data_IF_348684834039
#
_entry.id   IF_348684834039
#
_cell.length_a   1.000
_cell.length_b   1.000
_cell.length_c   1.000
_cell.angle_alpha   90.00
_cell.angle_beta   90.00
_cell.angle_gamma   90.00
#
_symmetry.space_group_name_H-M   'P 1'
#
loop_
_entity.id
_entity.type
_entity.pdbx_description
1 polymer ?
#
# COMPACT_ATOMS: atom_id res chain seq x y z
N UNK A 1 -15.61 -6.64 -2.35
CA UNK A 1 -16.23 -6.01 -3.96
C UNK A 1 -16.49 -6.38 -4.56
N UNK A 2 -17.66 -6.48 -5.91
CA UNK A 2 -17.65 -6.99 -6.86
C UNK A 2 -17.90 -6.30 -8.17
N UNK A 3 -17.41 -6.66 -9.79
CA UNK A 3 -17.45 -6.07 -10.64
C UNK A 3 -18.92 -5.87 -11.08
N UNK A 4 -19.17 -5.22 -11.58
CA UNK A 4 -20.67 -5.46 -12.40
C UNK A 4 -20.37 -5.73 -13.85
N UNK A 5 -21.46 -6.98 -13.98
CA UNK A 5 -21.29 -7.54 -15.32
C UNK A 5 -22.23 -7.75 -15.81
N UNK A 6 -22.61 -8.27 -17.55
CA UNK A 6 -24.03 -8.16 -18.02
C UNK A 6 -24.35 -9.84 -17.43
N UNK A 7 -23.72 -10.60 -16.98
CA UNK A 7 -24.46 -11.76 -16.65
C UNK A 7 -25.09 -11.25 -15.30
N UNK A 8 -25.66 -12.55 -14.76
CA UNK A 8 -26.48 -12.50 -13.86
C UNK A 8 -26.04 -12.40 -12.21
N UNK A 9 -24.68 -12.47 -12.11
CA UNK A 9 -24.10 -12.45 -10.88
C UNK A 9 -22.37 -11.13 -11.18
N UNK A 10 -22.44 -10.62 -10.32
CA UNK A 10 -20.79 -9.83 -10.08
C UNK A 10 -19.83 -10.46 -10.01
N UNK A 11 -19.12 -10.55 -10.41
CA UNK A 11 -17.65 -11.44 -10.19
C UNK A 11 -16.12 -10.39 -10.00
N UNK A 12 -15.61 -10.84 -9.20
CA UNK A 12 -14.11 -10.24 -8.87
C UNK A 12 -13.48 -10.53 -9.75
N UNK A 13 -12.85 -9.02 -10.72
CA UNK A 13 -11.47 -9.27 -11.55
C UNK A 13 -10.88 -8.20 -11.25
N UNK A 14 -8.97 -8.29 -11.04
CA UNK A 14 -8.98 -7.10 -10.02
C UNK A 14 -7.76 -6.56 -10.85
N UNK A 15 -7.44 -7.18 -12.11
CA UNK A 15 -6.80 -6.91 -12.91
C UNK A 15 -6.29 -7.82 -14.38
N UNK A 16 -5.79 -7.31 -15.21
CA UNK A 16 -6.20 -7.58 -16.72
C UNK A 16 -5.41 -9.60 -16.86
N UNK A 17 -4.42 -9.82 -15.66
CA UNK A 17 -3.99 -11.19 -15.52
C UNK A 17 -5.09 -12.12 -15.11
N UNK A 18 -5.72 -11.76 -14.02
CA UNK A 18 -6.51 -12.00 -12.84
C UNK A 18 -8.19 -12.38 -14.30
N UNK A 19 -8.42 -11.56 -14.99
CA UNK A 19 -9.16 -11.39 -15.94
C UNK A 19 -9.27 -12.97 -16.82
N UNK A 20 -7.63 -13.09 -17.12
CA UNK A 20 -7.71 -13.98 -18.22
C UNK A 20 -8.11 -15.65 -17.06
N UNK A 21 -7.64 -15.72 -15.94
CA UNK A 21 -7.51 -16.96 -15.07
C UNK A 21 -9.43 -17.19 -14.56
N UNK A 22 -10.20 -16.28 -15.23
CA UNK A 22 -11.77 -16.20 -14.84
C UNK A 22 -12.91 -16.99 -15.88
N UNK A 23 -13.60 -17.25 -15.48
CA UNK A 23 -14.71 -17.86 -16.37
C UNK A 23 -14.84 -16.55 -17.32
N UNK A 24 -14.51 -16.57 -18.46
CA UNK A 24 -15.24 -15.58 -19.39
C UNK A 24 -16.20 -15.72 -19.71
N UNK A 25 -16.54 -16.85 -19.64
CA UNK A 25 -17.97 -17.65 -20.67
C UNK A 25 -19.30 -16.87 -19.66
N UNK A 26 -18.67 -16.28 -18.36
CA UNK A 26 -20.04 -16.15 -17.39
C UNK A 26 -20.30 -14.32 -18.23
N UNK A 27 -20.21 -13.84 -18.51
CA UNK A 27 -20.78 -12.44 -19.39
C UNK A 27 -20.09 -11.86 -20.82
N UNK A 28 -20.62 -11.30 -21.07
CA UNK A 28 -19.67 -10.28 -22.65
C UNK A 28 -19.17 -9.24 -22.04
N UNK A 29 -19.95 -7.94 -20.88
CA UNK A 29 -18.60 -7.31 -20.48
C UNK A 29 -19.17 -7.26 -19.18
N UNK A 30 -18.28 -6.79 -18.80
CA UNK A 30 -17.62 -6.54 -16.79
C UNK A 30 -16.80 -4.92 -16.71
N UNK A 31 -17.17 -4.18 -16.01
CA UNK A 31 -16.41 -3.24 -15.68
C UNK A 31 -15.25 -3.40 -15.17
N UNK A 32 -14.18 -2.68 -16.27
CA UNK A 32 -12.86 -2.40 -15.32
C UNK A 32 -12.86 -2.79 -14.13
N UNK A 33 -13.67 -1.86 -12.92
CA UNK A 33 -13.68 -1.15 -11.45
C UNK A 33 -14.81 -1.90 -10.75
N UNK A 34 -13.93 -2.88 -9.76
CA UNK A 34 -15.06 -3.29 -8.86
C UNK A 34 -15.89 -1.96 -8.03
N UNK A 35 -17.27 -2.60 -7.79
CA UNK A 35 -17.73 -1.55 -7.24
C UNK A 35 -19.30 -1.50 -7.83
N UNK A 36 -19.96 -0.82 -6.53
CA UNK A 36 -21.38 -0.16 -7.71
C UNK A 36 -21.49 0.74 -8.61
N UNK A 37 -20.07 1.46 -8.43
CA UNK A 37 -20.37 2.38 -9.67
C UNK A 37 -20.02 1.59 -11.05
N UNK A 38 -19.75 0.70 -11.24
CA UNK A 38 -19.80 -0.30 -12.67
C UNK A 38 -21.41 -0.71 -13.34
N UNK A 39 -22.35 -0.44 -12.00
CA UNK A 39 -23.98 -0.75 -12.40
C UNK A 39 -24.73 0.60 -13.21
N UNK A 40 -23.54 1.68 -13.46
CA UNK A 40 -24.11 2.62 -14.18
C UNK A 40 -23.16 2.27 -15.94
N UNK A 41 -22.82 1.66 -15.90
CA UNK A 41 -22.22 1.36 -17.41
C UNK A 41 -23.44 0.96 -18.12
N UNK A 42 -23.34 0.92 -19.42
CA UNK A 42 -24.25 0.05 -20.20
C UNK A 42 -23.25 0.18 -21.67
N UNK A 43 -23.40 -1.19 -21.82
CA UNK A 43 -22.98 -1.22 -23.96
C UNK A 43 -24.01 -2.02 -24.40
N UNK A 44 -23.88 -1.07 -25.86
CA UNK A 44 -24.62 -0.74 -26.37
C UNK A 44 -23.77 -1.17 -28.19
N UNK A 45 -24.70 -2.08 -28.74
CA UNK A 45 -23.79 -2.83 -29.71
C UNK A 45 -24.41 -2.68 -30.96
N UNK A 46 -24.21 -2.42 -32.46
CA UNK A 46 -24.66 -2.32 -33.51
C UNK A 46 -24.11 -3.25 -34.58
N UNK A 47 -24.61 -3.89 -34.94
CA UNK A 47 -24.21 -5.24 -36.22
C UNK A 47 -24.40 -4.56 -37.72
N UNK A 48 -24.00 -5.13 -38.02
CA UNK A 48 -23.22 -4.70 -40.01
C UNK A 48 -24.86 -4.55 -40.47
N UNK A 49 -25.74 -3.69 -40.19
CA UNK A 49 -27.18 -3.76 -40.76
C UNK A 49 -27.76 -2.21 -40.66
N UNK A 50 -27.71 -1.52 -42.01
CA UNK A 50 -28.00 -0.25 -42.08
C UNK A 50 -29.30 0.28 -41.79
N UNK A 51 -30.35 -0.66 -42.10
CA UNK A 51 -31.46 -0.60 -41.33
C UNK A 51 -31.78 -0.08 -39.51
N UNK A 52 -30.69 -1.01 -39.06
CA UNK A 52 -30.56 -0.74 -37.45
C UNK A 52 -29.89 0.07 -37.25
N UNK A 53 -28.45 0.49 -38.03
CA UNK A 53 -27.88 1.10 -37.51
C UNK A 53 -28.41 2.82 -37.74
N UNK A 54 -29.36 3.33 -38.94
CA UNK A 54 -30.06 4.33 -38.96
C UNK A 54 -31.17 4.69 -38.28
N UNK A 55 -31.61 3.60 -37.11
CA UNK A 55 -33.03 3.39 -35.84
C UNK A 55 -31.81 3.33 -34.45
N UNK A 56 -30.72 3.70 -34.63
CA UNK A 56 -29.80 3.13 -33.43
C UNK A 56 -29.19 5.02 -32.94
N UNK A 57 -29.63 4.41 -31.37
CA UNK A 57 -29.61 5.78 -30.61
C UNK A 57 -28.43 6.71 -30.70
N UNK A 58 -27.31 5.62 -31.20
CA UNK A 58 -25.74 6.52 -30.81
C UNK A 58 -25.52 6.70 -32.17
N UNK A 59 -25.86 6.11 -33.77
CA UNK A 59 -25.37 6.91 -34.53
C UNK A 59 -24.41 7.62 -34.96
N UNK A 60 -24.96 8.85 -34.44
CA UNK A 60 -24.29 10.36 -35.02
C UNK A 60 -22.69 10.04 -34.01
N UNK A 61 -22.33 9.14 -32.83
CA UNK A 61 -21.00 8.83 -32.67
C UNK A 61 -20.42 8.17 -33.63
N UNK A 62 -20.66 8.03 -34.74
CA UNK A 62 -19.96 7.08 -35.88
C UNK A 62 -20.10 7.82 -37.31
N UNK A 63 -18.75 7.11 -38.02
CA UNK A 63 -18.83 8.36 -39.33
C UNK A 63 -19.79 7.56 -40.57
N UNK A 64 -20.24 6.43 -40.31
CA UNK A 64 -21.17 5.10 -41.13
C UNK A 64 -21.63 4.10 -40.43
N UNK A 65 -22.18 3.62 -41.18
CA UNK A 65 -22.65 2.07 -40.87
C UNK A 65 -21.91 1.30 -40.64
N UNK A 66 -22.02 0.13 -39.64
CA UNK A 66 -20.94 -1.17 -40.26
C UNK A 66 -21.24 -1.79 -41.34
N UNK A 67 -20.14 -2.38 -42.02
CA UNK A 67 -20.56 -3.53 -42.93
C UNK A 67 -19.29 -4.71 -42.77
N UNK A 68 -19.03 -4.98 -44.38
CA UNK A 68 -18.07 -5.80 -44.20
C UNK A 68 -16.74 -5.41 -44.32
N UNK A 69 -15.74 -5.87 -43.53
CA UNK A 69 -14.38 -5.47 -43.21
C UNK A 69 -13.42 -6.08 -44.97
N UNK A 70 -12.09 -5.05 -44.77
CA UNK A 70 -11.78 -5.40 -46.07
C UNK A 70 -10.87 -7.07 -45.93
N UNK A 71 -10.62 -7.14 -44.62
CA UNK A 71 -10.17 -8.50 -44.43
C UNK A 71 -10.82 -9.54 -44.18
N UNK A 72 -12.44 -9.81 -44.00
CA UNK A 72 -13.58 -10.61 -44.00
C UNK A 72 -14.15 -10.47 -45.96
N UNK A 73 -13.88 -9.76 -46.73
CA UNK A 73 -14.39 -9.63 -47.89
C UNK A 73 -12.90 -10.51 -48.70
N UNK A 74 -11.52 -10.19 -48.54
CA UNK A 74 -10.56 -11.03 -49.26
C UNK A 74 -11.12 -12.70 -49.04
N UNK A 75 -11.44 -12.81 -47.86
CA UNK A 75 -11.73 -14.38 -47.46
C UNK A 75 -13.68 -14.72 -47.89
N UNK A 76 -14.29 -14.04 -48.61
CA UNK A 76 -15.64 -14.10 -48.86
C UNK A 76 -16.45 -14.94 -47.89
N UNK A 77 -16.13 -13.65 -46.73
CA UNK A 77 -17.12 -13.30 -46.03
C UNK A 77 -17.66 -12.17 -45.70
N UNK A 78 -18.70 -11.97 -45.28
CA UNK A 78 -19.51 -10.77 -45.31
C UNK A 78 -20.25 -10.06 -43.77
N UNK A 79 -20.13 -8.71 -43.48
CA UNK A 79 -21.25 -8.21 -42.51
C UNK A 79 -20.35 -8.90 -40.96
N UNK A 80 -19.58 -8.68 -41.11
CA UNK A 80 -17.89 -9.18 -39.78
C UNK A 80 -17.87 -7.52 -38.69
N UNK A 81 -17.99 -6.66 -39.19
CA UNK A 81 -17.83 -5.38 -38.51
C UNK A 81 -19.22 -5.00 -37.96
N UNK A 82 -18.88 -4.64 -36.58
CA UNK A 82 -20.03 -3.99 -35.70
C UNK A 82 -19.36 -2.53 -34.98
N UNK A 83 -20.23 -1.91 -34.35
CA UNK A 83 -20.14 -0.57 -33.77
C UNK A 83 -20.47 -0.95 -32.16
N UNK A 84 -19.49 -0.96 -30.99
CA UNK A 84 -19.90 -0.76 -29.50
C UNK A 84 -19.19 0.38 -28.77
N UNK A 85 -20.96 1.10 -28.20
CA UNK A 85 -20.70 2.09 -27.51
C UNK A 85 -20.59 2.15 -25.96
N UNK A 86 -19.58 2.46 -24.91
CA UNK A 86 -19.44 2.41 -23.80
C UNK A 86 -20.53 3.54 -23.26
N UNK A 87 -21.35 3.38 -22.65
CA UNK A 87 -22.20 4.66 -22.06
C UNK A 87 -22.40 4.63 -20.43
N UNK A 88 -22.93 5.69 -20.05
CA UNK A 88 -22.82 6.41 -18.78
C UNK A 88 -24.22 6.17 -18.39
N UNK A 89 -25.22 5.40 -18.18
CA UNK A 89 -26.32 4.84 -18.41
C UNK A 89 -26.89 6.24 -17.14
N UNK A 90 -26.64 5.95 -16.03
CA UNK A 90 -27.23 6.44 -14.57
C UNK A 90 -26.65 8.20 -14.44
N UNK A 91 -25.32 8.43 -14.96
CA UNK A 91 -24.46 9.34 -14.83
C UNK A 91 -23.56 9.53 -13.70
N UNK A 92 -23.05 8.12 -13.07
CA UNK A 92 -22.45 8.25 -12.08
C UNK A 92 -21.11 8.46 -12.51
N UNK A 93 -20.39 8.09 -13.66
CA UNK A 93 -18.84 8.38 -13.92
C UNK A 93 -18.87 9.76 -14.53
N UNK A 94 -20.19 10.46 -15.53
CA UNK A 94 -19.95 11.58 -16.10
C UNK A 94 -20.74 12.86 -15.71
N UNK A 95 -21.36 12.39 -14.00
CA UNK A 95 -22.26 13.80 -13.64
C UNK A 95 -23.46 13.73 -14.94
N UNK A 96 -23.75 12.99 -15.95
CA UNK A 96 -24.90 13.44 -17.01
C UNK A 96 -25.42 11.81 -17.17
N UNK A 97 -27.02 11.27 -16.97
CA UNK A 97 -27.16 10.24 -17.95
C UNK A 97 -26.82 9.81 -19.30
N UNK A 98 -26.74 8.84 -19.84
CA UNK A 98 -26.61 8.58 -21.30
C UNK A 98 -25.03 9.46 -21.68
N UNK A 99 -24.51 9.74 -21.14
CA UNK A 99 -23.33 10.18 -22.05
C UNK A 99 -22.53 9.22 -22.38
N UNK A 100 -22.18 9.24 -23.62
CA UNK A 100 -21.12 7.89 -24.34
C UNK A 100 -19.53 8.41 -23.40
N UNK A 101 -19.21 6.80 -23.16
CA UNK A 101 -18.02 7.15 -22.28
C UNK A 101 -16.91 7.18 -23.24
N UNK A 102 -17.00 5.97 -24.41
CA UNK A 102 -16.24 5.30 -25.40
C UNK A 102 -16.78 5.12 -26.44
N UNK A 103 -16.43 4.99 -27.92
CA UNK A 103 -17.00 4.16 -28.80
C UNK A 103 -15.49 3.66 -29.26
N UNK A 104 -16.13 2.10 -30.28
CA UNK A 104 -15.25 1.41 -30.82
C UNK A 104 -15.85 1.17 -31.90
N UNK A 105 -15.44 1.41 -33.07
CA UNK A 105 -16.11 1.83 -34.48
C UNK A 105 -15.28 0.75 -35.69
N UNK A 106 -16.11 -0.13 -35.67
CA UNK A 106 -15.60 -1.38 -36.99
C UNK A 106 -15.09 -2.12 -36.39
N UNK A 107 -15.34 -2.54 -35.24
CA UNK A 107 -14.27 -3.72 -34.55
C UNK A 107 -15.16 -5.12 -35.19
N UNK A 108 -14.46 -6.06 -35.59
CA UNK A 108 -14.91 -7.05 -36.07
C UNK A 108 -15.13 -8.16 -35.13
N UNK A 109 -16.13 -9.51 -35.63
CA UNK A 109 -16.65 -10.33 -35.11
C UNK A 109 -15.44 -11.69 -34.87
N UNK A 110 -14.85 -11.29 -36.38
CA UNK A 110 -14.03 -12.80 -36.65
C UNK A 110 -12.74 -12.76 -36.29
N UNK A 111 -12.54 -13.62 -35.22
CA UNK A 111 -11.33 -13.67 -34.15
C UNK A 111 -10.41 -13.49 -35.02
N UNK A 112 -10.00 -13.93 -36.39
CA UNK A 112 -8.28 -13.95 -36.46
C UNK A 112 -8.50 -12.83 -37.33
N UNK A 113 -9.53 -11.37 -37.30
CA UNK A 113 -9.53 -10.28 -38.24
C UNK A 113 -8.24 -9.22 -37.64
N UNK A 114 -7.73 -8.86 -39.17
CA UNK A 114 -6.57 -7.61 -38.72
C UNK A 114 -7.35 -6.14 -39.24
N UNK A 115 -6.72 -5.10 -38.49
CA UNK A 115 -6.63 -4.10 -39.11
C UNK A 115 -5.11 -4.09 -40.71
N UNK A 116 -6.13 -2.81 -41.34
CA UNK A 116 -4.48 -2.32 -42.63
C UNK A 116 -3.32 -2.53 -42.14
N UNK A 117 -2.68 -2.12 -40.84
CA UNK A 117 -2.06 -1.78 -39.90
C UNK A 117 -1.37 -3.58 -39.62
N UNK A 118 -2.28 -4.32 -39.42
CA UNK A 118 -2.04 -6.24 -38.75
C UNK A 118 -1.94 -5.87 -37.61
N UNK A 119 -2.90 -5.08 -36.60
CA UNK A 119 -3.05 -5.45 -35.02
C UNK A 119 -4.34 -5.87 -35.56
N UNK A 120 -4.42 -6.72 -34.56
CA UNK A 120 -5.71 -7.54 -33.95
C UNK A 120 -7.37 -6.61 -34.04
N UNK A 121 -8.32 -6.91 -34.77
CA UNK A 121 -9.20 -6.19 -35.24
C UNK A 121 -10.73 -6.74 -34.52
N UNK A 122 -10.09 -7.78 -33.44
CA UNK A 122 -11.51 -9.11 -33.42
C UNK A 122 -11.46 -7.98 -32.02
N UNK A 123 -12.99 -7.92 -31.73
CA UNK A 123 -13.46 -7.10 -30.97
C UNK A 123 -13.74 -7.44 -29.49
N UNK A 124 -13.58 -8.39 -28.95
CA UNK A 124 -12.58 -8.98 -27.62
C UNK A 124 -11.20 -8.50 -27.36
N UNK A 125 -10.28 -8.39 -28.05
CA UNK A 125 -8.76 -8.00 -28.16
C UNK A 125 -8.90 -6.64 -28.23
N UNK A 126 -9.51 -5.53 -28.77
CA UNK A 126 -9.70 -4.39 -29.03
C UNK A 126 -10.21 -3.69 -27.40
N UNK A 127 -11.22 -3.92 -26.89
CA UNK A 127 -11.80 -3.72 -25.84
C UNK A 127 -11.07 -3.72 -24.56
N UNK A 128 -10.45 -5.27 -25.07
CA UNK A 128 -9.71 -5.59 -23.34
C UNK A 128 -8.04 -5.08 -23.57
N UNK A 129 -7.69 -4.73 -24.57
CA UNK A 129 -6.51 -4.12 -24.88
C UNK A 129 -6.40 -2.32 -24.75
N UNK A 130 -7.71 -1.57 -25.17
CA UNK A 130 -8.01 -0.09 -25.05
C UNK A 130 -9.12 0.44 -24.08
N UNK A 131 -10.19 0.09 -24.24
CA UNK A 131 -11.26 0.81 -23.54
C UNK A 131 -10.87 1.31 -21.68
N UNK A 132 -10.92 1.90 -21.29
CA UNK A 132 -10.79 2.59 -19.78
C UNK A 132 -11.77 2.14 -19.06
N UNK A 133 -13.04 1.11 -19.05
CA UNK A 133 -14.23 1.47 -18.14
C UNK A 133 -14.85 -0.13 -18.60
N UNK A 134 -14.41 -1.04 -19.12
CA UNK A 134 -14.90 -2.21 -19.43
C UNK A 134 -14.01 -3.58 -20.40
N UNK A 135 -14.12 -4.29 -19.65
CA UNK A 135 -13.67 -5.52 -20.25
C UNK A 135 -14.70 -6.52 -21.19
N UNK A 136 -14.11 -7.28 -22.18
CA UNK A 136 -15.18 -7.98 -22.92
C UNK A 136 -14.88 -9.71 -22.52
N UNK A 137 -15.41 -9.93 -22.54
CA UNK A 137 -15.90 -12.35 -21.95
C UNK A 137 -16.46 -12.67 -23.53
N UNK A 138 -16.92 -13.74 -23.14
CA UNK A 138 -16.50 -14.79 -24.11
C UNK A 138 -17.84 -15.72 -23.78
N UNK A 139 -18.78 -14.73 -23.77
CA UNK A 139 -20.26 -15.24 -22.86
C UNK A 139 -20.85 -15.52 -24.39
N UNK A 140 -21.48 -16.78 -24.90
CA UNK A 140 -22.09 -16.90 -26.46
C UNK A 140 -23.31 -16.44 -26.06
N UNK A 141 -24.02 -15.63 -25.54
CA UNK A 141 -25.22 -15.69 -25.42
C UNK A 141 -26.00 -14.61 -25.91
N UNK A 142 -25.46 -13.52 -26.18
CA UNK A 142 -25.34 -12.04 -27.06
C UNK A 142 -24.78 -12.11 -28.15
N UNK A 143 -23.30 -11.93 -28.36
CA UNK A 143 -22.55 -12.23 -29.58
C UNK A 143 -21.76 -13.51 -29.53
N UNK A 144 -23.05 -14.39 -30.36
CA UNK A 144 -22.54 -15.80 -30.82
C UNK A 144 -21.39 -15.94 -31.19
N UNK A 145 -20.67 -16.33 -31.12
CA UNK A 145 -18.99 -15.90 -31.86
C UNK A 145 -19.07 -16.66 -32.70
N UNK A 146 -18.90 -16.08 -33.90
CA UNK A 146 -18.32 -16.26 -35.40
C UNK A 146 -16.72 -16.51 -34.90
N UNK A 147 -16.15 -17.95 -35.35
CA UNK A 147 -15.23 -18.47 -35.95
C UNK A 147 -13.89 -17.19 -36.18
N UNK A 148 -13.25 -18.19 -36.39
CA UNK A 148 -12.13 -17.18 -37.80
C UNK A 148 -12.65 -17.23 -39.11
N UNK A 149 -12.29 -16.44 -39.48
CA UNK A 149 -13.14 -16.01 -41.44
C UNK A 149 -12.47 -17.29 -41.96
N UNK A 150 -11.82 -18.29 -41.83
CA UNK A 150 -11.29 -19.54 -42.16
C UNK A 150 -12.70 -20.77 -42.01
N UNK A 151 -12.78 -20.62 -40.62
CA UNK A 151 -13.97 -21.48 -40.05
C UNK A 151 -15.66 -21.19 -40.58
N UNK A 152 -16.03 -21.87 -41.79
CA UNK A 152 -17.32 -21.50 -41.97
C UNK A 152 -18.42 -20.94 -41.54
N UNK A 153 -18.62 -19.92 -41.58
CA UNK A 153 -20.19 -19.84 -40.97
C UNK A 153 -20.89 -19.47 -42.35
N UNK A 154 -20.36 -19.76 -43.07
CA UNK A 154 -21.16 -19.57 -44.96
C UNK A 154 -20.80 -18.65 -45.02
N UNK A 155 -19.84 -17.49 -44.87
CA UNK A 155 -19.70 -16.79 -45.31
C UNK A 155 -20.48 -15.40 -44.45
N UNK A 156 -21.58 -15.27 -43.99
CA UNK A 156 -22.35 -13.90 -43.32
C UNK A 156 -22.01 -14.43 -41.69
N UNK A 157 -21.31 -13.00 -41.43
CA UNK A 157 -21.57 -12.92 -39.98
C UNK A 157 -22.94 -11.89 -39.30
N UNK A 158 -23.90 -12.15 -39.80
CA UNK A 158 -24.94 -11.17 -39.23
C UNK A 158 -25.84 -12.15 -39.16
N UNK A 159 -26.03 -13.48 -39.76
CA UNK A 159 -26.78 -14.35 -39.04
C UNK A 159 -26.69 -15.18 -37.67
N UNK A 160 -25.60 -14.37 -37.01
CA UNK A 160 -24.72 -14.68 -35.68
C UNK A 160 -25.88 -13.68 -34.81
N UNK A 161 -25.78 -12.58 -35.50
CA UNK A 161 -26.76 -11.52 -34.41
C UNK A 161 -27.62 -11.10 -35.27
N UNK A 162 -28.75 -11.14 -34.25
CA UNK A 162 -29.81 -10.84 -34.64
C UNK A 162 -30.18 -9.49 -35.12
N UNK A 163 -30.67 -9.88 -36.11
CA UNK A 163 -30.48 -8.24 -36.58
C UNK A 163 -31.26 -7.31 -35.98
N UNK A 164 -30.90 -6.85 -34.63
CA UNK A 164 -31.21 -5.84 -33.75
C UNK A 164 -30.09 -5.41 -33.11
N UNK A 165 -29.93 -4.25 -32.49
CA UNK A 165 -29.24 -3.51 -31.68
C UNK A 165 -28.88 -4.65 -30.23
N UNK A 166 -27.77 -4.94 -29.98
CA UNK A 166 -27.78 -5.46 -28.20
C UNK A 166 -27.48 -4.45 -27.58
N UNK A 167 -28.02 -4.26 -26.17
CA UNK A 167 -28.20 -3.42 -25.59
C UNK A 167 -28.22 -3.66 -24.18
N UNK A 168 -26.96 -3.96 -22.91
CA UNK A 168 -26.75 -4.61 -22.28
C UNK A 168 -26.47 -3.74 -21.31
N UNK A 169 -27.05 -3.01 -19.65
CA UNK A 169 -26.81 -3.04 -18.97
C UNK A 169 -25.76 -3.55 -17.66
N UNK A 170 -24.98 -3.17 -16.91
CA UNK A 170 -24.03 -3.86 -16.45
C UNK A 170 -24.88 -3.87 -14.76
N UNK A 171 -24.95 -4.95 -14.05
CA UNK A 171 -25.45 -5.17 -12.60
C UNK A 171 -24.23 -5.70 -11.78
N UNK A 172 -24.91 -6.19 -10.84
CA UNK A 172 -24.53 -6.86 -9.51
C UNK A 172 -22.92 -6.70 -8.96
N UNK A 173 -22.86 -5.00 -9.75
CA UNK A 173 -21.19 -4.83 -9.16
C UNK A 173 -21.49 -4.50 -7.62
N UNK A 174 -20.83 -4.31 -6.38
CA UNK A 174 -20.79 -4.51 -4.63
C UNK A 174 -19.67 -3.87 -4.22
N UNK A 175 -19.92 -2.89 -3.83
CA UNK A 175 -19.01 -2.28 -2.64
C UNK A 175 -18.79 -3.21 -1.31
N UNK A 176 -17.32 -2.74 -0.59
CA UNK A 176 -16.82 -3.44 0.45
C UNK A 176 -16.09 -2.67 1.36
N UNK A 177 -17.11 -1.51 1.83
CA UNK A 177 -16.76 -0.44 2.20
C UNK A 177 -16.38 -1.06 3.61
N UNK A 178 -16.83 -1.64 4.10
CA UNK A 178 -15.83 -2.41 5.58
C UNK A 178 -15.58 -3.93 5.63
N UNK A 179 -14.02 -3.94 4.72
CA UNK A 179 -13.61 -5.19 5.21
C UNK A 179 -13.91 -6.11 6.29
N UNK A 180 -13.34 -7.21 6.50
CA UNK A 180 -13.35 -8.33 7.65
C UNK A 180 -11.66 -8.42 8.06
N UNK A 181 -11.36 -8.29 9.02
CA UNK A 181 -10.38 -8.49 9.53
C UNK A 181 -9.49 -9.26 9.06
N UNK A 182 -10.15 -10.64 8.64
CA UNK A 182 -9.42 -11.56 7.06
C UNK A 182 -9.24 -11.03 5.45
N UNK A 183 -9.66 -10.30 5.41
CA UNK A 183 -9.40 -9.53 4.36
C UNK A 183 -8.62 -7.97 4.73
N UNK A 184 -8.52 -7.71 5.63
CA UNK A 184 -7.05 -6.84 5.95
C UNK A 184 -6.04 -7.37 6.07
N UNK A 185 -6.05 -8.72 6.89
CA UNK A 185 -4.73 -9.49 6.91
C UNK A 185 -4.12 -9.86 5.44
N UNK A 186 -5.25 -10.47 4.91
CA UNK A 186 -4.59 -10.97 3.67
C UNK A 186 -3.86 -9.61 2.89
N UNK A 187 -4.42 -8.28 2.59
CA UNK A 187 -3.80 -7.16 2.77
C UNK A 187 -2.17 -6.63 2.98
N UNK A 188 -2.19 -6.88 4.23
CA UNK A 188 -1.12 -6.64 5.05
C UNK A 188 0.30 -8.19 4.32
N UNK A 189 -0.50 -9.26 4.33
CA UNK A 189 0.46 -10.42 3.97
C UNK A 189 1.24 -10.35 2.66
N UNK A 190 0.39 -9.36 1.68
CA UNK A 190 1.46 -9.25 0.73
C UNK A 190 2.62 -8.43 0.71
N UNK A 191 2.88 -7.66 1.95
CA UNK A 191 3.90 -7.17 2.16
C UNK A 191 4.96 -8.06 3.61
N UNK A 192 4.66 -9.15 3.55
CA UNK A 192 5.78 -10.37 4.52
C UNK A 192 6.69 -10.24 4.14
N UNK A 193 6.94 -10.60 2.51
CA UNK A 193 8.26 -11.04 1.45
C UNK A 193 9.41 -9.85 1.54
N UNK A 194 10.17 -9.87 2.03
CA UNK A 194 11.43 -8.57 2.23
C UNK A 194 11.88 -8.54 0.65
N UNK A 195 11.49 -9.89 0.18
CA UNK A 195 12.63 -9.46 -1.39
C UNK A 195 12.00 -9.26 -2.60
N UNK A 196 10.52 -9.40 -2.33
CA UNK A 196 9.22 -8.74 -3.56
C UNK A 196 9.03 -7.41 -3.27
N UNK A 197 8.97 -6.92 -1.92
CA UNK A 197 8.62 -5.35 -1.53
C UNK A 197 9.32 -4.99 -0.30
N UNK A 198 9.99 -3.64 -0.68
CA UNK A 198 10.73 -3.24 0.02
C UNK A 198 10.45 -1.76 0.58
N UNK A 199 10.21 -1.77 1.28
CA UNK A 199 8.71 -1.25 2.44
C UNK A 199 10.02 -0.88 3.96
N UNK A 200 10.33 0.00 4.41
CA UNK A 200 10.81 0.54 5.62
C UNK A 200 9.87 0.59 7.00
N UNK A 201 9.05 1.14 6.82
CA UNK A 201 7.94 1.78 7.78
C UNK A 201 6.28 0.90 7.12
N UNK A 202 5.40 0.34 7.94
CA UNK A 202 3.97 0.00 7.49
C UNK A 202 3.40 0.09 9.03
N UNK A 203 2.02 0.67 8.99
CA UNK A 203 1.27 1.15 9.16
C UNK A 203 -0.03 0.77 9.22
N UNK A 204 -1.05 0.45 10.31
CA UNK A 204 -2.12 0.08 10.13
C UNK A 204 -3.38 0.68 10.56
N UNK A 205 -4.93 0.69 10.19
CA UNK A 205 -5.78 1.57 10.41
C UNK A 205 -6.17 0.40 11.43
N UNK A 206 -6.63 0.75 12.70
CA UNK A 206 -7.81 -0.07 13.47
C UNK A 206 -8.94 -0.48 12.94
N UNK A 207 -9.40 -2.00 12.81
CA UNK A 207 -10.36 -2.92 12.45
C UNK A 207 -11.57 -1.93 12.65
N UNK A 208 -13.03 -2.30 11.60
CA UNK A 208 -13.89 -1.37 12.31
C UNK A 208 -14.77 -1.88 13.34
N UNK A 209 -14.65 -2.94 13.97
CA UNK A 209 -15.24 -3.88 15.31
C UNK A 209 -14.31 -3.58 16.16
N UNK A 210 -14.97 -3.65 17.40
CA UNK A 210 -14.82 -3.69 18.70
C UNK A 210 -14.21 -5.10 18.87
N UNK A 211 -12.44 -5.29 19.16
CA UNK A 211 -11.57 -6.57 19.23
C UNK A 211 -10.96 -6.71 18.23
N UNK A 212 -11.07 -6.02 16.76
CA UNK A 212 -10.05 -6.75 15.88
C UNK A 212 -8.79 -5.81 15.59
N UNK A 213 -9.35 -4.67 16.45
CA UNK A 213 -7.76 -3.78 16.65
C UNK A 213 -7.00 -4.93 17.08
N UNK A 214 -6.93 -5.10 18.42
CA UNK A 214 -5.86 -6.30 18.86
C UNK A 214 -5.62 -7.05 17.92
N UNK A 215 -5.80 -8.18 17.20
CA UNK A 215 -5.64 -8.80 16.12
C UNK A 215 -5.02 -8.16 15.27
N UNK A 216 -5.16 -6.90 14.05
CA UNK A 216 -4.46 -6.55 13.30
C UNK A 216 -3.30 -6.21 14.09
N UNK A 217 -3.55 -5.26 14.69
CA UNK A 217 -2.18 -4.75 15.95
C UNK A 217 -0.81 -5.75 15.77
N UNK A 218 -1.76 -7.18 16.26
CA UNK A 218 -0.57 -8.22 16.58
C UNK A 218 -0.09 -8.60 15.36
N UNK A 219 -0.37 -8.50 14.16
CA UNK A 219 -0.71 -9.34 12.98
C UNK A 219 0.28 -8.16 11.92
N UNK A 220 0.66 -7.03 11.78
CA UNK A 220 1.16 -6.31 11.49
C UNK A 220 2.88 -6.20 12.51
N UNK A 221 2.36 -6.35 13.89
CA UNK A 221 3.41 -6.70 14.63
C UNK A 221 4.71 -7.57 14.82
N UNK A 222 3.87 -8.85 14.23
CA UNK A 222 4.65 -10.73 13.61
C UNK A 222 4.84 -10.09 12.20
N UNK A 223 4.34 -9.26 11.11
CA UNK A 223 4.98 -9.38 10.26
C UNK A 223 6.33 -8.30 10.14
N UNK A 224 6.29 -7.45 10.48
CA UNK A 224 7.75 -6.43 11.46
C UNK A 224 8.47 -7.23 12.01
N UNK A 225 7.94 -8.33 12.83
CA UNK A 225 9.00 -8.83 13.34
C UNK A 225 9.36 -10.14 12.61
N UNK A 226 8.94 -10.44 11.52
CA UNK A 226 9.44 -11.57 10.53
C UNK A 226 10.15 -10.79 9.72
N UNK A 227 10.01 -10.01 9.16
CA UNK A 227 10.92 -9.39 8.05
C UNK A 227 12.75 -8.36 8.85
N UNK A 228 12.25 -7.92 9.75
CA UNK A 228 13.52 -7.32 10.68
C UNK A 228 13.75 -5.77 9.81
N UNK A 229 13.37 -5.60 9.06
CA UNK A 229 14.00 -4.55 7.78
C UNK A 229 12.57 -3.74 7.68
N UNK A 230 11.85 -3.85 8.59
CA UNK A 230 10.47 -2.35 8.68
C UNK A 230 10.19 -2.41 10.12
N UNK A 231 9.69 -1.66 10.54
CA UNK A 231 8.91 -0.68 11.48
C UNK A 231 7.62 -0.53 11.62
N UNK A 232 6.75 -1.24 12.52
CA UNK A 232 5.78 -1.22 11.97
C UNK A 232 4.77 0.06 13.55
N UNK A 233 4.25 0.70 12.60
CA UNK A 233 3.08 1.89 13.66
C UNK A 233 1.89 1.64 14.05
N UNK A 234 1.27 1.15 15.16
CA UNK A 234 0.08 1.15 15.85
C UNK A 234 -0.64 1.68 16.30
N UNK A 235 -1.94 2.33 16.43
CA UNK A 235 -2.76 3.10 17.21
C UNK A 235 -3.47 2.36 18.30
N UNK A 236 -4.30 3.15 18.90
CA UNK A 236 -5.17 2.18 20.31
C UNK A 236 -6.82 2.63 18.98
N UNK A 237 -7.82 1.75 19.63
CA UNK A 237 -8.95 2.32 19.11
C UNK A 237 -9.90 3.51 19.03
N UNK A 238 -9.99 4.46 18.33
CA UNK A 238 -10.68 5.57 18.19
C UNK A 238 -11.60 6.02 19.82
N UNK A 239 -12.06 4.68 20.26
CA UNK A 239 -13.48 4.64 21.64
C UNK A 239 -12.45 4.62 22.47
N UNK A 240 -11.69 4.20 22.64
CA UNK A 240 -10.02 4.12 23.75
C UNK A 240 -10.25 5.48 24.01
N UNK A 241 -10.10 6.25 22.80
CA UNK A 241 -9.91 7.66 23.08
C UNK A 241 -10.45 8.88 23.21
N UNK A 242 -11.79 8.74 22.81
CA UNK A 242 -12.91 10.08 21.58
C UNK A 242 -14.05 9.43 23.24
N UNK A 243 -13.95 10.35 23.87
CA UNK A 243 -15.52 9.97 24.43
C UNK A 243 -15.22 9.21 25.58
N UNK A 244 -14.33 8.96 25.93
CA UNK A 244 -14.18 7.89 27.22
C UNK A 244 -13.26 8.72 28.48
N UNK A 245 -14.09 8.36 29.63
CA UNK A 245 -14.02 9.06 30.93
C UNK A 245 -12.03 8.90 31.66
N UNK A 246 -11.31 7.40 30.71
CA UNK A 246 -10.30 7.06 31.08
C UNK A 246 -9.20 6.70 29.91
N UNK A 247 -8.86 7.60 29.06
CA UNK A 247 -8.47 7.35 28.13
C UNK A 247 -6.80 6.54 28.19
N UNK A 248 -6.26 7.20 29.30
CA UNK A 248 -4.80 7.09 29.67
C UNK A 248 -4.94 5.30 29.73
N UNK A 249 -6.29 4.87 30.72
CA UNK A 249 -6.08 3.68 30.78
C UNK A 249 -6.54 2.95 30.17
N UNK A 250 -7.45 3.20 29.25
CA UNK A 250 -7.75 2.38 28.57
C UNK A 250 -7.18 2.39 27.45
N UNK A 251 -6.40 2.81 26.94
CA UNK A 251 -4.92 2.70 25.79
C UNK A 251 -3.59 1.65 26.57
N UNK A 252 -3.77 2.04 27.82
CA UNK A 252 -3.03 0.96 28.62
C UNK A 252 -3.78 -0.51 28.15
N UNK A 253 -4.71 -0.68 28.21
CA UNK A 253 -5.05 -2.10 28.77
C UNK A 253 -5.40 -2.78 27.45
N UNK A 254 -5.55 -1.91 26.24
CA UNK A 254 -5.34 -1.94 25.31
C UNK A 254 -4.21 -2.75 24.63
N UNK A 255 -3.12 -1.81 24.88
CA UNK A 255 -1.96 -1.84 24.63
C UNK A 255 -0.97 -2.91 25.47
N UNK A 256 -1.50 -3.69 26.19
CA UNK A 256 -1.01 -4.88 27.45
C UNK A 256 -1.69 -6.23 26.11
N UNK A 257 -2.18 -5.95 25.67
CA UNK A 257 -2.60 -7.09 24.38
C UNK A 257 -1.96 -7.44 23.77
N UNK A 258 -0.75 -6.30 23.70
CA UNK A 258 0.01 -6.39 22.06
C UNK A 258 1.13 -7.00 22.48
N UNK A 259 1.57 -7.54 21.43
CA UNK A 259 2.97 -8.55 21.27
C UNK A 259 4.10 -7.59 21.75
N UNK A 260 4.97 -8.18 22.42
CA UNK A 260 6.01 -7.55 22.96
C UNK A 260 7.13 -7.55 21.44
N UNK A 261 7.92 -6.33 20.78
CA UNK A 261 8.57 -6.23 20.14
C UNK A 261 9.42 -4.98 19.80
N UNK A 262 10.61 -4.90 19.42
CA UNK A 262 11.03 -3.88 19.25
C UNK A 262 10.88 -3.29 17.96
N UNK A 263 10.26 -3.99 16.92
CA UNK A 263 10.00 -3.55 15.57
C UNK A 263 8.54 -2.60 15.42
N UNK A 264 7.68 -2.60 16.93
CA UNK A 264 6.70 -2.33 16.74
C UNK A 264 6.86 -0.50 17.64
N UNK A 265 6.05 -0.01 17.07
CA UNK A 265 5.32 1.72 17.56
C UNK A 265 4.52 1.69 17.83
N UNK A 266 3.97 2.18 19.62
CA UNK A 266 2.38 2.46 19.86
C UNK A 266 2.59 3.67 20.32
N UNK A 267 1.26 4.64 19.32
CA UNK A 267 1.29 5.64 20.14
C UNK A 267 -0.04 6.06 21.25
N UNK A 268 -0.66 7.01 21.68
CA UNK A 268 -1.17 7.36 22.96
C UNK A 268 -2.63 7.77 22.48
N UNK A 269 -2.99 8.03 21.07
CA UNK A 269 -4.64 9.18 20.73
C UNK A 269 -4.83 9.10 19.62
N UNK A 270 -5.95 9.43 19.30
CA UNK A 270 -7.05 10.12 17.97
C UNK A 270 -5.91 10.85 18.03
N UNK A 271 -6.02 11.36 16.24
CA UNK A 271 -5.78 12.66 15.82
C UNK A 271 -7.48 13.23 14.96
N UNK A 272 -7.63 14.71 14.82
CA UNK A 272 -8.98 15.05 14.40
C UNK A 272 -8.20 16.23 13.06
N UNK A 273 -8.83 15.69 11.62
CA UNK A 273 -7.77 16.04 10.76
C UNK A 273 -9.32 16.57 10.13
N UNK A 274 -9.05 17.77 9.08
CA UNK A 274 -10.21 18.30 8.15
C UNK A 274 -10.03 17.35 6.79
N UNK A 275 -11.66 17.01 6.43
CA UNK A 275 -11.39 16.21 5.29
C UNK A 275 -11.89 17.10 4.35
N UNK A 276 -10.89 17.58 3.33
CA UNK A 276 -11.43 18.89 2.20
C UNK A 276 -12.67 18.28 1.28
N UNK A 277 -12.56 17.18 1.40
CA UNK A 277 -13.48 16.18 0.04
C UNK A 277 -15.06 16.62 0.60
N UNK A 278 -15.23 16.38 1.57
CA UNK A 278 -16.53 16.12 2.46
C UNK A 278 -16.50 16.85 3.03
N UNK A 279 -16.21 18.23 3.53
CA UNK A 279 -16.06 19.26 4.47
C UNK A 279 -16.28 18.54 5.57
N UNK A 280 -16.01 17.78 6.23
CA UNK A 280 -16.24 17.41 7.50
C UNK A 280 -14.50 17.48 8.27
N UNK A 281 -14.95 17.43 9.62
CA UNK A 281 -13.59 17.05 10.55
C UNK A 281 -13.75 15.32 10.97
N UNK A 282 -12.76 14.47 11.05
CA UNK A 282 -12.94 13.11 11.55
C UNK A 282 -12.08 12.64 12.17
N UNK A 283 -11.79 12.23 12.82
CA UNK A 283 -10.90 11.54 13.89
C UNK A 283 -10.22 10.09 13.28
N UNK A 284 -9.06 9.87 13.21
CA UNK A 284 -8.43 9.01 12.55
C UNK A 284 -7.42 8.63 13.50
N UNK A 285 -6.68 7.29 13.34
CA UNK A 285 -5.37 7.13 14.09
C UNK A 285 -4.12 7.64 13.83
N UNK A 286 -3.34 7.70 14.63
CA UNK A 286 -2.09 8.35 14.70
C UNK A 286 -0.62 7.81 14.12
N UNK A 287 -1.29 6.59 13.86
CA UNK A 287 0.38 5.71 13.51
C UNK A 287 0.72 6.47 11.90
N UNK A 288 -0.08 6.86 10.93
CA UNK A 288 0.16 7.67 9.69
C UNK A 288 1.25 8.39 10.08
N UNK A 289 0.47 9.31 11.24
CA UNK A 289 1.28 10.23 11.08
C UNK A 289 2.78 10.22 12.12
N UNK A 290 2.68 9.23 12.60
CA UNK A 290 3.90 8.79 13.41
C UNK A 290 5.01 8.20 12.45
N UNK A 291 4.48 7.67 11.52
CA UNK A 291 5.66 6.79 10.82
C UNK A 291 5.83 8.50 9.50
N UNK A 292 4.98 9.26 8.89
CA UNK A 292 5.43 10.37 8.88
C UNK A 292 6.43 10.79 9.00
N UNK A 293 6.34 10.96 10.49
CA UNK A 293 7.42 12.01 11.76
C UNK A 293 8.66 11.25 11.20
N UNK A 294 8.81 9.89 10.94
CA UNK A 294 10.02 8.98 11.00
C UNK A 294 10.49 9.49 9.41
N UNK A 295 9.36 9.42 8.60
CA UNK A 295 10.62 9.75 6.94
C UNK A 295 10.83 11.20 7.50
N UNK A 296 9.93 12.18 7.60
CA UNK A 296 10.72 13.60 7.73
C UNK A 296 12.06 13.36 8.45
N UNK A 297 11.89 12.46 9.47
CA UNK A 297 13.30 12.75 10.31
C UNK A 297 14.50 12.44 9.48
N UNK A 298 14.19 11.43 8.22
CA UNK A 298 15.01 10.65 7.42
C UNK A 298 15.40 11.83 6.22
N UNK A 299 14.28 13.01 6.36
CA UNK A 299 14.75 14.03 4.96
C UNK A 299 15.46 15.14 5.72
N UNK A 300 15.14 15.22 6.50
CA UNK A 300 15.86 16.48 7.49
C UNK A 300 16.79 16.14 8.40
N UNK A 301 17.55 15.08 8.86
CA UNK A 301 18.65 14.81 9.58
C UNK A 301 18.80 13.33 8.79
N UNK A 302 18.84 12.59 10.03
CA UNK A 302 19.01 10.78 9.54
C UNK A 302 17.93 9.67 10.33
N UNK A 303 17.55 8.37 9.93
CA UNK A 303 17.07 7.37 10.29
C UNK A 303 17.30 6.97 11.95
N UNK A 304 18.50 7.37 11.84
CA UNK A 304 18.58 6.87 13.83
C UNK A 304 19.19 8.39 14.42
N UNK A 305 18.06 9.16 14.05
CA UNK A 305 17.78 10.71 15.20
C UNK A 305 16.44 10.25 15.78
N UNK A 306 16.32 10.48 17.24
CA UNK A 306 14.78 10.36 17.35
C UNK A 306 14.00 11.32 16.65
N UNK A 307 12.32 10.83 16.58
CA UNK A 307 11.88 11.85 15.46
C UNK A 307 10.81 11.99 16.80
N UNK A 308 11.08 12.24 18.16
CA UNK A 308 10.08 12.67 19.09
C UNK A 308 11.05 14.32 19.34
N UNK A 309 10.23 15.31 20.49
CA UNK A 309 10.71 16.05 20.83
C UNK A 309 9.94 17.57 19.79
N UNK A 310 10.55 18.70 20.09
CA UNK A 310 10.28 20.13 19.44
C UNK A 310 10.86 20.30 18.13
N UNK A 311 12.04 19.97 18.19
CA UNK A 311 12.45 19.83 16.75
C UNK A 311 11.88 19.14 15.61
N UNK A 312 11.66 18.11 15.70
CA UNK A 312 11.24 16.89 14.33
C UNK A 312 9.98 16.15 14.70
N UNK A 313 9.33 16.20 15.94
CA UNK A 313 8.24 15.41 16.74
C UNK A 313 7.00 16.72 16.25
N UNK A 314 6.94 17.60 15.91
CA UNK A 314 6.03 18.76 15.48
C UNK A 314 5.01 18.03 14.67
N UNK A 315 3.21 17.66 14.99
CA UNK A 315 2.72 17.40 13.96
C UNK A 315 2.10 17.71 13.92
N UNK A 316 2.03 17.95 12.38
CA UNK A 316 1.16 19.13 11.28
C UNK A 316 -0.14 18.84 10.64
N UNK A 317 -1.15 19.44 10.01
CA UNK A 317 -2.23 19.05 9.47
C UNK A 317 -3.02 18.75 10.44
N UNK A 318 -3.18 18.95 11.96
CA UNK A 318 -4.39 18.49 12.97
C UNK A 318 -4.77 19.47 13.44
N UNK A 319 -6.33 19.40 14.00
CA UNK A 319 -6.84 20.44 14.33
C UNK A 319 -7.08 20.26 15.81
N UNK A 320 -7.06 19.05 16.44
CA UNK A 320 -6.48 18.80 17.96
C UNK A 320 -6.66 16.87 18.09
N UNK A 321 -6.21 16.79 18.78
CA UNK A 321 -6.19 15.67 19.72
C UNK A 321 -7.13 15.00 20.57
N UNK A 322 -7.29 13.74 20.61
CA UNK A 322 -8.22 13.25 21.08
C UNK A 322 -8.38 13.51 22.55
N UNK A 323 -7.46 13.70 23.44
CA UNK A 323 -7.30 13.69 24.60
C UNK A 323 -5.55 14.52 24.94
N UNK A 324 -5.25 15.35 25.93
CA UNK A 324 -3.98 16.14 25.84
C UNK A 324 -3.68 15.11 27.89
N UNK A 325 -2.89 14.52 27.40
CA UNK A 325 -2.48 13.43 28.89
C UNK A 325 -1.39 14.58 29.59
N UNK A 326 -1.73 14.41 31.05
CA UNK A 326 -1.31 15.16 31.81
C UNK A 326 0.17 14.71 32.26
N UNK A 327 0.50 15.04 33.35
CA UNK A 327 1.92 14.67 33.55
C UNK A 327 1.95 13.04 34.27
N UNK A 328 1.10 12.84 35.19
CA UNK A 328 0.47 11.39 36.16
C UNK A 328 0.12 10.66 34.18
N UNK A 329 -0.79 10.75 33.70
CA UNK A 329 -1.05 10.12 32.06
C UNK A 329 0.10 9.78 31.56
N UNK A 330 1.00 10.71 30.90
CA UNK A 330 2.31 10.27 30.20
C UNK A 330 2.89 9.98 31.25
N UNK A 331 3.43 9.93 32.39
CA UNK A 331 4.12 9.08 33.37
C UNK A 331 3.99 7.90 33.30
N UNK A 332 1.91 7.03 33.29
CA UNK A 332 1.97 5.95 32.96
C UNK A 332 1.84 5.10 31.57
N UNK A 333 1.64 5.89 30.85
CA UNK A 333 1.46 5.45 29.03
C UNK A 333 3.23 5.16 28.77
N UNK A 334 3.73 6.20 28.96
CA UNK A 334 5.61 5.66 29.08
C UNK A 334 6.21 4.67 29.48
N UNK A 335 5.43 4.60 30.76
CA UNK A 335 6.08 2.96 31.47
C UNK A 335 5.40 2.06 30.69
N UNK A 336 4.20 2.00 30.04
CA UNK A 336 3.16 0.91 29.34
C UNK A 336 4.22 1.02 27.95
N UNK A 337 5.22 1.43 27.85
CA UNK A 337 5.67 1.48 26.06
C UNK A 337 4.95 2.60 24.87
N UNK A 338 3.87 3.30 25.80
CA UNK A 338 3.13 3.93 24.81
C UNK A 338 3.71 5.34 24.18
N UNK A 339 3.73 6.16 23.19
CA UNK A 339 4.44 7.57 23.37
C UNK A 339 3.48 8.39 23.40
N UNK A 340 2.99 9.15 24.08
CA UNK A 340 2.71 9.97 24.36
C UNK A 340 2.43 11.53 23.27
N UNK A 341 1.36 11.74 22.57
CA UNK A 341 1.47 12.71 21.76
C UNK A 341 0.68 14.00 22.93
N UNK A 342 1.38 14.74 22.75
CA UNK A 342 0.87 16.07 23.57
C UNK A 342 1.00 17.47 23.09
N UNK A 343 -0.40 17.91 23.11
CA UNK A 343 -0.63 19.51 23.05
C UNK A 343 0.20 20.34 23.73
N UNK A 344 1.08 20.83 23.42
CA UNK A 344 1.52 21.96 24.32
C UNK A 344 0.86 23.96 23.84
N UNK A 345 0.49 24.64 24.86
CA UNK A 345 0.19 25.56 24.70
C UNK A 345 1.92 26.54 23.97
N UNK A 346 1.48 27.56 22.85
CA UNK A 346 2.54 27.97 22.27
C UNK A 346 3.37 27.41 21.09
N UNK A 347 3.30 25.72 21.27
CA UNK A 347 4.24 25.21 21.07
C UNK A 347 3.67 23.82 19.88
N UNK A 348 2.50 23.68 19.66
CA UNK A 348 1.83 23.12 18.98
C UNK A 348 1.70 21.46 20.04
N UNK A 349 1.39 20.55 18.57
CA UNK A 349 0.88 19.45 19.06
C UNK A 349 2.28 18.26 18.63
N UNK A 350 3.34 17.61 19.63
CA UNK A 350 4.21 17.01 19.39
C UNK A 350 4.18 15.48 19.72
N UNK A 351 5.01 14.67 19.07
CA UNK A 351 5.50 13.24 20.09
C UNK A 351 6.37 13.70 21.08
N UNK A 352 5.72 12.88 22.11
CA UNK A 352 6.74 13.57 23.18
C UNK A 352 7.09 12.37 23.81
N UNK A 353 7.42 11.42 23.18
CA UNK A 353 8.02 9.58 23.86
C UNK A 353 8.58 8.94 22.05
N UNK A 354 9.65 8.15 22.55
CA UNK A 354 10.61 7.50 21.23
C UNK A 354 10.61 6.05 21.74
N UNK A 355 9.91 5.41 22.79
CA UNK A 355 9.94 3.77 22.95
C UNK A 355 9.44 3.28 22.01
N UNK A 356 10.00 1.96 21.80
CA UNK A 356 9.53 0.86 21.02
C UNK A 356 8.94 0.05 21.60
N UNK A 357 7.71 -0.67 21.20
CA UNK A 357 6.90 -1.81 21.77
C UNK A 357 7.33 -2.58 23.05
N UNK A 358 8.95 -3.00 22.60
CA UNK A 358 9.53 -3.82 23.79
C UNK A 358 9.71 -3.79 25.28
N UNK A 359 8.85 -4.55 26.01
CA UNK A 359 8.42 -4.66 26.98
C UNK A 359 9.76 -4.97 27.90
N UNK A 360 10.74 -5.70 27.58
CA UNK A 360 12.19 -5.70 28.49
C UNK A 360 12.91 -4.88 28.17
N UNK A 361 13.73 -3.72 29.63
CA UNK A 361 14.65 -3.55 28.73
C UNK A 361 16.00 -3.85 28.18
N UNK A 362 16.40 -3.19 26.89
CA UNK A 362 17.58 -3.89 25.91
C UNK A 362 18.12 -2.22 25.01
N UNK A 363 18.99 -2.42 24.57
CA UNK A 363 19.39 -1.63 23.53
C UNK A 363 18.42 -0.82 22.53
N UNK A 364 17.26 -1.59 22.06
CA UNK A 364 16.60 -1.88 20.99
C UNK A 364 15.18 -1.40 21.57
N UNK A 365 15.03 -0.66 23.01
CA UNK A 365 13.91 -0.02 23.46
C UNK A 365 13.73 1.49 23.04
N UNK A 366 14.34 2.08 22.11
CA UNK A 366 14.34 2.97 21.39
C UNK A 366 13.81 2.63 20.37
N UNK A 367 12.79 4.11 19.03
CA UNK A 367 12.64 4.14 17.81
C UNK A 367 14.27 4.42 16.83
N UNK A 368 14.98 5.36 17.83
CA UNK A 368 16.15 5.97 16.93
C UNK A 368 16.64 4.60 17.19
N UNK A 369 17.40 3.97 17.94
CA UNK A 369 18.39 2.61 17.43
C UNK A 369 17.58 1.92 16.47
N UNK A 370 16.68 1.12 16.61
CA UNK A 370 15.76 0.24 16.50
C UNK A 370 16.18 0.48 15.00
N UNK A 371 15.43 1.96 14.14
CA UNK A 371 15.96 2.44 12.72
C UNK A 371 17.05 2.74 12.15
N UNK A 372 18.27 2.57 13.37
CA UNK A 372 19.66 2.93 12.98
C UNK A 372 19.57 1.45 12.56
N UNK A 373 19.56 0.43 12.97
CA UNK A 373 20.20 -0.82 13.10
C UNK A 373 18.74 -1.55 11.67
N UNK A 374 17.96 -0.97 11.23
CA UNK A 374 17.27 -1.33 10.46
C UNK A 374 17.95 -1.04 9.16
N UNK A 375 18.10 0.37 9.10
CA UNK A 375 18.97 1.14 8.37
C UNK A 375 20.60 0.17 8.36
N UNK A 376 20.83 -0.09 8.96
CA UNK A 376 22.34 -0.99 8.66
C UNK A 376 22.32 -1.84 8.25
N UNK A 377 21.36 -2.88 8.82
CA UNK A 377 21.42 -4.18 8.23
C UNK A 377 21.15 -4.61 6.69
N UNK A 378 20.25 -3.50 6.51
CA UNK A 378 19.39 -3.21 5.36
C UNK A 378 20.36 -3.07 4.15
N UNK A 379 21.43 -1.89 4.46
CA UNK A 379 22.18 -1.33 4.07
C UNK A 379 23.16 -2.60 3.47
N UNK A 380 23.99 -3.50 4.88
CA UNK A 380 24.88 -3.92 4.80
C UNK A 380 24.32 -5.79 4.21
N UNK A 381 23.44 -6.13 4.13
CA UNK A 381 22.65 -7.18 3.71
C UNK A 381 22.70 -6.87 2.51
N UNK A 382 22.79 -5.96 1.55
CA UNK A 382 22.23 -5.71 0.32
C UNK A 382 23.78 -5.63 -0.26
N UNK A 383 24.68 -5.22 0.38
CA UNK A 383 26.47 -5.11 -0.14
C UNK A 383 26.46 -6.78 0.20
N UNK A 384 26.01 -7.16 1.09
CA UNK A 384 26.68 -8.93 1.36
C UNK A 384 26.40 -10.13 0.39
N UNK A 385 25.30 -9.66 -0.36
CA UNK A 385 24.34 -10.37 -1.72
C UNK A 385 26.17 -10.32 -2.77
N UNK A 386 26.57 -9.30 -2.53
CA UNK A 386 27.88 -9.34 -3.80
C UNK A 386 29.11 -10.66 -3.36
N UNK A 387 28.86 -10.70 -2.23
CA UNK A 387 30.15 -12.14 -1.94
C UNK A 387 29.98 -13.28 -1.74
N UNK A 388 28.14 -13.94 -2.23
CA UNK A 388 27.50 -15.09 -2.62
C UNK A 388 28.07 -15.74 -3.80
N UNK A 389 29.08 -16.51 -3.40
CA UNK A 389 29.34 -17.61 -4.77
C UNK A 389 31.03 -17.40 -4.96
N UNK A 390 31.46 -16.48 -4.10
CA UNK A 390 32.88 -16.26 -3.89
C UNK A 390 33.50 -17.28 -2.86
N UNK A 391 34.82 -17.43 -3.28
CA UNK A 391 35.16 -17.89 -2.14
C UNK A 391 35.29 -17.31 -0.88
N UNK A 392 35.93 -18.30 0.20
CA UNK A 392 35.77 -17.45 1.25
C UNK A 392 37.31 -17.67 1.94
N UNK A 393 38.38 -16.93 1.02
CA UNK A 393 39.87 -16.61 1.18
C UNK A 393 39.42 -15.34 2.21
N UNK A 394 41.07 -15.01 2.72
CA UNK A 394 41.30 -13.69 3.11
C UNK A 394 41.09 -12.90 2.86
N UNK A 395 41.15 -12.40 0.77
CA UNK A 395 41.02 -11.65 0.38
C UNK A 395 40.00 -11.16 0.12
N UNK A 396 38.67 -11.87 -0.27
CA UNK A 396 36.86 -11.49 0.16
C UNK A 396 36.80 -11.02 1.54
N UNK A 397 37.41 -11.87 2.68
CA UNK A 397 37.11 -11.14 3.89
C UNK A 397 38.16 -9.60 4.16
N UNK A 398 38.58 -9.42 3.67
CA UNK A 398 39.59 -8.14 3.86
C UNK A 398 38.77 -7.33 2.55
N UNK A 399 37.77 -7.78 1.61
CA UNK A 399 37.14 -6.67 0.38
C UNK A 399 35.70 -6.52 1.18
N UNK A 400 35.38 -7.75 2.18
CA UNK A 400 34.13 -6.99 2.96
C UNK A 400 34.17 -5.98 3.90
N UNK A 401 35.28 -6.51 4.67
CA UNK A 401 35.87 -5.77 5.97
C UNK A 401 35.68 -4.01 5.30
N UNK A 402 36.56 -3.79 4.20
CA UNK A 402 37.01 -2.61 3.13
C UNK A 402 35.73 -1.78 2.56
N UNK A 403 35.05 -2.63 2.90
CA UNK A 403 33.27 -2.09 2.71
C UNK A 403 32.37 -1.91 3.66
N UNK A 404 32.30 -2.18 4.45
CA UNK A 404 31.91 -2.35 5.56
C UNK A 404 32.26 -0.64 6.42
N UNK A 405 33.37 -0.83 6.81
CA UNK A 405 33.89 -0.43 7.49
C UNK A 405 34.31 1.38 7.45
N UNK A 406 34.18 1.80 5.57
CA UNK A 406 33.89 3.28 5.70
C UNK A 406 32.54 3.82 5.89
N UNK A 407 31.74 2.92 5.59
CA UNK A 407 30.13 3.13 6.24
C UNK A 407 29.83 3.54 7.48
N UNK A 408 30.43 2.45 7.92
CA UNK A 408 30.11 2.75 9.55
C UNK A 408 30.58 3.65 10.36
N UNK A 409 32.15 4.18 9.39
CA UNK A 409 32.68 5.14 9.78
C UNK A 409 32.22 6.35 9.13
N UNK A 410 31.26 6.46 8.29
CA UNK A 410 29.97 7.40 7.80
C UNK A 410 29.17 7.73 8.69
N UNK A 411 28.41 6.76 9.25
CA UNK A 411 27.62 6.79 10.34
C UNK A 411 27.73 7.36 11.18
N UNK A 412 29.12 7.28 11.89
CA UNK A 412 29.89 7.42 13.20
C UNK A 412 30.20 9.13 13.09
N UNK A 413 30.47 9.72 12.13
CA UNK A 413 31.06 10.79 11.47
C UNK A 413 29.81 11.81 11.90
N UNK A 414 28.27 11.18 11.29
CA UNK A 414 26.71 11.42 11.49
C UNK A 414 26.10 11.24 12.55
N UNK A 415 27.29 11.39 13.78
CA UNK A 415 26.88 10.96 15.06
C UNK A 415 25.67 9.55 15.59
N UNK A 416 25.46 8.69 14.18
CA UNK A 416 24.27 7.23 14.42
C UNK A 416 25.15 6.21 15.69
N UNK A 417 26.59 6.53 15.75
CA UNK A 417 26.97 5.37 16.22
C UNK A 417 28.14 6.09 16.95
N UNK A 418 28.75 5.67 18.37
CA UNK A 418 29.47 6.13 19.03
C UNK A 418 30.94 5.26 18.96
N UNK A 419 30.89 3.95 18.66
CA UNK A 419 31.56 3.44 18.32
C UNK A 419 31.66 1.98 17.73
N UNK A 420 32.29 1.40 16.84
CA UNK A 420 31.58 -0.23 16.13
C UNK A 420 33.26 -0.76 15.75
N UNK A 421 33.15 -2.12 15.67
CA UNK A 421 33.85 -3.32 15.32
C UNK A 421 33.62 -4.17 14.03
N UNK A 422 34.18 -4.25 13.05
CA UNK A 422 33.63 -5.49 12.37
C UNK A 422 34.78 -6.35 12.08
N UNK A 423 34.60 -7.68 12.93
CA UNK A 423 35.70 -8.95 12.95
C UNK A 423 34.97 -9.96 11.93
N UNK A 424 36.01 -9.93 10.86
CA UNK A 424 35.79 -10.80 9.74
C UNK A 424 36.79 -11.37 8.75
N UNK A 425 37.74 -12.44 9.89
CA UNK A 425 39.01 -13.08 9.36
C UNK A 425 39.02 -14.16 10.09
N UNK A 426 39.46 -15.12 10.44
CA UNK A 426 40.06 -16.47 10.45
C UNK A 426 39.92 -16.41 11.57
N UNK A 427 39.52 -16.08 12.82
CA UNK A 427 39.10 -16.36 13.71
C UNK A 427 37.41 -16.50 14.20
N UNK A 428 36.86 -15.78 13.19
CA UNK A 428 35.14 -16.11 13.12
C UNK A 428 34.65 -16.94 11.92
N UNK A 429 35.41 -17.43 10.82
CA UNK A 429 35.59 -18.15 9.89
C UNK A 429 36.77 -19.14 10.03
N UNK A 430 37.05 -20.01 10.71
CA UNK A 430 37.33 -21.17 11.00
C UNK A 430 37.32 -22.42 9.82
N UNK A 431 37.96 -22.87 9.63
CA UNK A 431 38.21 -24.30 8.59
C UNK A 431 36.89 -25.08 8.98
N UNK A 432 36.14 -25.38 9.93
CA UNK A 432 35.39 -25.85 10.11
C UNK A 432 33.60 -25.09 9.14
N UNK A 433 33.44 -23.57 9.61
CA UNK A 433 33.28 -22.36 8.90
C UNK A 433 32.73 -22.69 7.66
N UNK A 434 34.12 -22.71 6.56
CA UNK A 434 34.93 -22.73 5.53
C UNK A 434 34.25 -23.42 4.82
N UNK A 435 34.18 -24.85 5.55
CA UNK A 435 34.08 -26.56 5.44
C UNK A 435 32.33 -26.60 4.90
N UNK A 436 31.82 -25.94 5.75
CA UNK A 436 30.42 -25.50 5.71
C UNK A 436 29.61 -24.45 4.42
N UNK A 437 30.69 -24.40 3.96
CA UNK A 437 30.09 -23.21 3.06
C UNK A 437 29.75 -21.75 3.35
N UNK A 438 30.03 -21.56 4.38
CA UNK A 438 29.10 -20.10 5.36
C UNK A 438 30.48 -19.66 5.15
N UNK A 439 30.00 -17.55 5.15
CA UNK A 439 30.79 -17.23 5.67
C UNK A 439 30.27 -15.99 6.87
N UNK A 440 30.94 -15.56 7.84
CA UNK A 440 30.69 -15.31 9.11
C UNK A 440 31.24 -13.88 8.95
N UNK A 441 30.52 -12.71 9.41
CA UNK A 441 30.90 -11.65 9.39
C UNK A 441 30.38 -10.97 10.81
N UNK A 442 31.12 -10.54 12.10
CA UNK A 442 30.48 -10.06 13.31
C UNK A 442 30.83 -8.52 13.54
N UNK A 443 29.76 -7.64 13.29
CA UNK A 443 29.83 -6.10 13.55
C UNK A 443 29.39 -6.28 14.38
N UNK A 444 29.89 -5.05 15.59
CA UNK A 444 29.60 -5.01 17.02
C UNK A 444 29.70 -3.40 16.87
N UNK A 445 28.42 -2.82 17.25
CA UNK A 445 27.70 -1.42 17.00
C UNK A 445 27.10 -0.86 18.15
N UNK A 446 27.91 0.26 18.68
CA UNK A 446 27.79 1.45 20.04
C UNK A 446 26.64 2.37 19.40
N UNK A 447 25.33 2.17 19.80
CA UNK A 447 24.53 3.11 19.00
C UNK A 447 24.69 4.34 20.28
N UNK A 448 23.98 5.55 19.40
CA UNK A 448 24.05 6.63 20.07
C UNK A 448 22.50 6.93 20.75
N UNK A 449 22.13 7.50 22.17
CA UNK A 449 21.42 7.43 22.87
C UNK A 449 20.71 8.45 22.74
N UNK A 450 19.14 8.86 22.53
CA UNK A 450 18.67 9.99 22.58
C UNK A 450 18.85 10.44 24.41
N UNK A 451 18.27 12.02 24.69
CA UNK A 451 18.00 12.65 26.05
C UNK A 451 16.89 12.52 26.35
N UNK A 452 16.26 11.40 27.07
CA UNK A 452 14.47 11.03 27.71
C UNK A 452 14.62 12.07 28.74
N UNK A 453 15.85 12.33 29.93
CA UNK A 453 15.49 13.05 31.47
C UNK A 453 16.41 14.12 31.58
N UNK A 454 15.87 14.94 31.57
CA UNK A 454 17.33 16.26 31.82
C UNK A 454 17.01 16.63 33.33
N UNK A 455 17.88 16.58 34.14
CA UNK A 455 17.65 16.60 35.46
C UNK A 455 18.47 17.92 35.74
N UNK A 456 18.02 19.40 36.64
CA UNK A 456 18.33 20.61 36.36
C UNK A 456 18.95 21.42 38.28
N UNK A 457 20.00 20.84 38.63
CA UNK A 457 20.21 21.47 39.79
C UNK A 457 20.89 22.49 40.13
N UNK A 458 19.19 23.09 40.74
CA UNK A 458 19.66 25.01 41.02
C UNK A 458 20.65 24.71 42.45
N UNK A 459 21.99 25.61 42.43
CA UNK A 459 22.24 25.52 43.91
C UNK A 459 22.30 27.05 44.08
N UNK A 460 21.49 27.57 45.34
CA UNK A 460 21.48 29.13 45.73
C UNK A 460 22.96 29.02 46.58
N UNK A 461 23.84 29.95 46.84
CA UNK A 461 24.86 30.25 47.50
C UNK A 461 24.59 31.55 47.94
N UNK A 462 25.36 32.19 49.40
CA UNK A 462 25.50 33.16 50.04
C UNK A 462 26.35 34.06 48.95
N UNK A 463 25.89 34.97 49.02
CA UNK A 463 26.80 36.35 48.83
C UNK A 463 28.04 36.21 49.21
N UNK A 464 29.57 36.08 48.47
CA UNK A 464 30.51 35.97 48.76
C UNK A 464 31.17 34.42 48.94
N UNK A 465 30.95 33.43 48.70
CA UNK A 465 31.19 32.17 48.41
C UNK A 465 31.82 31.85 46.95
N UNK A 466 32.94 31.76 46.73
CA UNK A 466 33.82 31.55 45.21
C UNK A 466 32.89 29.93 44.68
N UNK A 467 32.21 30.21 43.34
CA UNK A 467 32.17 28.76 42.79
C UNK A 467 33.23 27.85 43.01
N UNK A 468 34.43 27.78 42.98
CA UNK A 468 35.45 26.58 43.02
C UNK A 468 35.16 25.86 44.02
N UNK A 469 34.65 26.58 45.55
CA UNK A 469 34.57 25.57 46.91
C UNK A 469 33.25 24.80 46.51
N UNK A 470 32.34 25.56 45.78
CA UNK A 470 31.01 24.35 45.58
C UNK A 470 30.89 23.56 44.56
N UNK A 471 31.84 23.37 43.94
CA UNK A 471 31.94 22.75 42.73
C UNK A 471 33.35 21.66 43.26
N UNK A 472 33.66 21.74 44.17
CA UNK A 472 34.69 20.86 45.23
C UNK A 472 36.11 20.51 43.94
N UNK A 473 36.99 20.82 43.84
CA UNK A 473 37.87 20.96 42.68
C UNK A 473 39.02 22.13 43.26
#
# INVERSE_FOLDING_TARGET
MLNATTGATGLLVKNRDHLDDVTTTAFEFIAKYPGTLGNSLKVDVCPADTTVFTGWAYADQFDAAPGTSDFAADRSCSNDEMHIAVIDEDGAWSGVPGTVLETFPFVSQASDAKSAQGTSNYWIDVINGTSSYVWAGDAPALLTHAGDSTETRGGDYLDAITAATISESLAAGADNNVPSVGEIQLGFDMFEDAETVDVNLLFAVPGANGGDDVTLANDLLSIATSRKDVVAFVSPPIEDTVGTATPAADVKAWADQLTSTSYGVIDSTAIKVYDKYNDVYRWIPAAGHMAGLCANTDNVADAWFSPAGFTRGQILGITKIAFNPKQADRDTLYKARINPIVSFPGQGTVLYGDKTAQAKPSAFDRINVRRLFVTLEKAIATAAKFQLFEFNDEFTRAMFRNMVEPFLRDVKGRRGITDFAVVCDATNNTGEVVDTNRFVADIYIKPARSINFITLNFIATRTGVEFSEIIGQ
#
